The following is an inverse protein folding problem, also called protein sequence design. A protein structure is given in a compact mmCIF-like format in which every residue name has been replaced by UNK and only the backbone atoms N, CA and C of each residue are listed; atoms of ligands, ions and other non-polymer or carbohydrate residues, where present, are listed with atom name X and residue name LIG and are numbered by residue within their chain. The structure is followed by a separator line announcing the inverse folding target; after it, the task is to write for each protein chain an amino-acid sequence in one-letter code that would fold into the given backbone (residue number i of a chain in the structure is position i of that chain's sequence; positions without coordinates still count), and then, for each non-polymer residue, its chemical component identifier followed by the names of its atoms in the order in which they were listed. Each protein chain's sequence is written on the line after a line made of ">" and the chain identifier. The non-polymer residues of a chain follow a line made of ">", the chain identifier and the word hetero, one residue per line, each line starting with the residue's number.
data_IF_328908725488
#
_entry.id   IF_328908725488
#
_cell.length_a   1.000
_cell.length_b   1.000
_cell.length_c   1.000
_cell.angle_alpha   90.00
_cell.angle_beta   90.00
_cell.angle_gamma   90.00
#
_symmetry.space_group_name_H-M   'P 1'
#
loop_
_entity.id
_entity.type
_entity.pdbx_description
1 polymer ?
#
# COMPACT_ATOMS: atom_id res chain seq x y z
N UNK A 1 -20.52 30.85 8.53
CA UNK A 1 -19.13 30.56 7.83
C UNK A 1 -18.74 29.54 9.15
N UNK A 2 -18.73 29.36 10.37
CA UNK A 2 -18.40 28.43 10.84
C UNK A 2 -19.23 26.84 10.80
N UNK A 3 -20.10 26.54 10.29
CA UNK A 3 -20.89 25.77 9.83
C UNK A 3 -19.90 24.19 8.32
N UNK A 4 -19.82 25.08 7.43
CA UNK A 4 -18.67 24.91 6.28
C UNK A 4 -17.27 24.32 6.66
N UNK A 5 -16.84 24.94 8.27
CA UNK A 5 -15.73 24.23 8.49
C UNK A 5 -15.69 23.24 9.08
N UNK A 6 -16.99 23.55 9.84
CA UNK A 6 -17.38 21.85 10.54
C UNK A 6 -17.58 21.09 9.66
N UNK A 7 -18.53 21.02 8.42
CA UNK A 7 -18.60 19.88 7.60
C UNK A 7 -17.73 19.41 6.67
N UNK A 8 -16.47 20.28 6.46
CA UNK A 8 -15.10 19.86 5.78
C UNK A 8 -14.09 19.20 6.52
N UNK A 9 -14.32 19.18 8.20
CA UNK A 9 -13.29 18.46 9.11
C UNK A 9 -14.42 17.13 8.99
N UNK A 10 -15.65 16.86 9.48
CA UNK A 10 -16.62 15.80 9.36
C UNK A 10 -16.19 15.01 8.08
N UNK A 11 -15.91 15.54 6.94
CA UNK A 11 -16.63 15.00 5.63
C UNK A 11 -14.61 14.66 5.19
N UNK A 12 -13.70 14.87 5.48
CA UNK A 12 -12.17 14.39 6.03
C UNK A 12 -12.08 13.48 6.92
N UNK A 13 -12.77 13.40 7.89
CA UNK A 13 -12.44 11.84 8.41
C UNK A 13 -13.33 11.21 8.16
N UNK A 14 -14.47 11.37 7.66
CA UNK A 14 -14.95 9.86 7.21
C UNK A 14 -14.17 9.74 5.75
N UNK A 15 -13.89 10.33 5.10
CA UNK A 15 -13.10 9.72 3.97
C UNK A 15 -11.85 8.98 4.58
N UNK A 16 -11.30 9.34 5.38
CA UNK A 16 -9.95 9.16 6.21
C UNK A 16 -10.52 7.28 7.01
N UNK A 17 -11.49 6.80 7.42
CA UNK A 17 -12.04 5.96 7.28
C UNK A 17 -12.25 4.88 6.57
N UNK A 18 -12.76 5.61 5.46
CA UNK A 18 -13.29 4.23 4.69
C UNK A 18 -11.93 4.21 3.64
N UNK A 19 -11.14 4.94 3.54
CA UNK A 19 -9.97 4.90 2.88
C UNK A 19 -9.00 3.72 4.02
N UNK A 20 -8.89 4.07 5.01
CA UNK A 20 -8.59 2.86 5.84
C UNK A 20 -8.80 1.72 6.24
N UNK A 21 -10.52 0.92 6.17
CA UNK A 21 -11.28 0.35 6.20
C UNK A 21 -11.23 -0.51 4.83
N UNK A 22 -11.19 0.04 3.67
CA UNK A 22 -10.52 -0.45 2.21
C UNK A 22 -9.56 -0.57 2.20
N UNK A 23 -7.97 -0.05 2.53
CA UNK A 23 -6.96 -0.20 2.63
C UNK A 23 -6.55 -1.59 3.60
N UNK A 24 -7.14 -1.39 5.04
CA UNK A 24 -7.26 -2.74 5.87
C UNK A 24 -7.85 -4.25 5.16
N UNK A 25 -8.85 -4.11 4.62
CA UNK A 25 -9.42 -5.34 3.84
C UNK A 25 -8.17 -5.29 2.98
N UNK A 26 -7.94 -4.64 2.20
CA UNK A 26 -6.89 -4.81 0.54
C UNK A 26 -6.07 -5.45 1.20
N UNK A 27 -5.27 -5.00 2.57
CA UNK A 27 -3.97 -5.47 3.07
C UNK A 27 -4.19 -7.18 3.10
N UNK A 28 -5.56 -7.16 3.92
CA UNK A 28 -5.15 -9.10 4.12
C UNK A 28 -6.06 -9.70 2.91
N UNK A 29 -6.86 -9.20 2.04
CA UNK A 29 -7.13 -10.05 0.93
C UNK A 29 -5.89 -10.30 0.04
N UNK A 30 -5.61 -9.34 -0.28
CA UNK A 30 -3.82 -9.75 -1.01
C UNK A 30 -3.01 -9.91 0.01
N UNK A 31 -2.60 -9.89 1.19
CA UNK A 31 -1.85 -10.99 1.76
C UNK A 31 -2.45 -12.46 1.55
N UNK A 32 -3.34 -13.13 1.53
CA UNK A 32 -4.35 -14.11 1.47
C UNK A 32 -3.80 -14.55 -0.26
N UNK A 33 -4.28 -13.80 -0.79
CA UNK A 33 -3.87 -14.38 -2.46
C UNK A 33 -2.18 -14.60 -2.68
N UNK A 34 -1.45 -13.94 -1.73
CA UNK A 34 0.25 -14.29 -1.75
C UNK A 34 0.02 -15.35 -1.13
N UNK A 35 -0.23 -16.02 0.22
CA UNK A 35 -0.36 -17.34 0.70
C UNK A 35 -0.98 -18.66 -0.41
N UNK A 36 -2.09 -17.63 -0.58
CA UNK A 36 -2.53 -19.12 -1.94
C UNK A 36 -2.10 -19.27 -3.06
N UNK A 37 -1.20 -18.38 -3.78
CA UNK A 37 -0.52 -18.37 -4.38
C UNK A 37 1.21 -19.30 -4.35
N UNK A 38 1.53 -19.58 -3.52
CA UNK A 38 2.51 -19.59 -2.64
C UNK A 38 2.26 -21.70 -2.35
N UNK A 39 0.83 -22.00 -1.93
CA UNK A 39 0.62 -23.18 -1.44
C UNK A 39 0.04 -24.01 -2.58
N UNK A 40 -0.98 -23.35 -3.32
CA UNK A 40 -1.82 -23.98 -4.67
C UNK A 40 -0.71 -24.14 -6.04
N UNK A 41 -0.44 -25.08 -6.07
CA UNK A 41 0.20 -25.69 -6.77
C UNK A 41 -0.14 -25.31 -8.40
N UNK A 42 -1.40 -25.10 -8.39
CA UNK A 42 -2.25 -24.38 -9.82
C UNK A 42 -1.82 -23.29 -9.69
N UNK A 43 -1.64 -22.62 -9.21
CA UNK A 43 -1.11 -21.22 -8.98
C UNK A 43 0.32 -21.00 -9.34
N UNK A 44 1.56 -21.93 -9.73
CA UNK A 44 2.93 -22.08 -9.65
C UNK A 44 2.56 -21.91 -11.53
N UNK A 45 1.79 -21.90 -12.25
CA UNK A 45 1.99 -21.81 -13.60
C UNK A 45 2.19 -19.80 -13.75
N UNK A 46 2.56 -19.44 -14.89
CA UNK A 46 2.96 -17.85 -15.29
C UNK A 46 1.93 -17.25 -14.75
N UNK A 47 0.26 -17.50 -14.75
CA UNK A 47 -0.84 -16.30 -14.59
C UNK A 47 -0.91 -16.43 -12.62
N UNK A 48 -0.49 -17.11 -11.98
CA UNK A 48 -0.70 -17.12 -10.68
C UNK A 48 0.51 -16.07 -10.33
N UNK A 49 1.65 -17.06 -10.56
CA UNK A 49 2.65 -15.62 -10.95
C UNK A 49 2.36 -14.32 -10.82
N UNK A 50 1.71 -13.86 -12.09
CA UNK A 50 1.38 -12.53 -12.52
C UNK A 50 0.31 -11.94 -11.11
N UNK A 51 -0.38 -13.11 -11.38
CA UNK A 51 -1.67 -12.24 -10.51
C UNK A 51 -1.22 -12.19 -8.63
N UNK A 52 -0.25 -13.16 -8.44
CA UNK A 52 0.58 -13.19 -6.98
C UNK A 52 1.66 -11.42 -6.81
N UNK A 53 1.83 -11.41 -8.00
CA UNK A 53 3.10 -10.10 -8.36
C UNK A 53 1.77 -8.98 -8.22
N UNK A 54 1.00 -9.07 -9.00
CA UNK A 54 -0.13 -8.19 -8.89
C UNK A 54 -0.68 -7.55 -7.18
N UNK A 55 -1.07 -8.54 -6.82
CA UNK A 55 -1.79 -8.96 -5.61
C UNK A 55 -0.73 -8.21 -4.45
N UNK A 56 0.78 -8.37 -4.66
CA UNK A 56 1.84 -8.15 -3.56
C UNK A 56 1.71 -6.58 -3.90
N UNK A 57 1.74 -5.85 -4.78
CA UNK A 57 1.60 -4.63 -5.38
C UNK A 57 0.77 -4.18 -4.70
N UNK A 58 -0.79 -4.37 -4.32
CA UNK A 58 -1.73 -3.87 -4.08
C UNK A 58 -1.45 -4.00 -2.25
N UNK A 59 -1.07 -5.14 -2.05
CA UNK A 59 -0.78 -5.34 -0.56
C UNK A 59 0.12 -4.24 0.16
N UNK A 60 1.17 -4.05 -0.69
CA UNK A 60 1.88 -2.63 -0.52
C UNK A 60 1.44 -1.53 -0.58
N UNK A 61 0.46 -1.12 -1.43
CA UNK A 61 -0.01 0.33 -1.81
C UNK A 61 -1.17 0.20 -0.45
N UNK A 62 -1.77 -0.66 0.08
CA UNK A 62 -2.97 -0.61 1.12
C UNK A 62 -1.53 -0.61 2.25
N UNK A 63 -0.38 -1.26 2.11
CA UNK A 63 0.34 -1.06 3.29
C UNK A 63 0.56 0.65 3.70
N UNK A 64 0.91 1.35 2.50
CA UNK A 64 1.20 2.72 2.43
C UNK A 64 0.03 3.79 2.70
N UNK A 65 -1.19 3.29 2.19
CA UNK A 65 -2.06 4.34 3.08
C UNK A 65 -2.66 3.72 4.23
N UNK A 66 -2.65 2.72 5.15
CA UNK A 66 -2.44 2.75 6.11
C UNK A 66 -1.17 3.28 7.50
N UNK A 67 -0.23 2.98 6.69
CA UNK A 67 0.80 3.37 7.59
C UNK A 67 1.30 5.00 7.24
N UNK A 68 0.99 5.78 5.97
CA UNK A 68 1.78 6.91 5.87
C UNK A 68 -0.06 7.79 5.66
N UNK A 69 -0.43 7.35 5.23
CA UNK A 69 -2.37 8.11 4.23
C UNK A 69 -2.96 8.39 5.65
N UNK A 70 -3.56 7.63 6.71
CA UNK A 70 -4.05 7.68 7.47
C UNK A 70 -3.80 8.34 8.47
N UNK A 71 -3.14 7.73 9.32
CA UNK A 71 -2.36 8.58 10.38
C UNK A 71 -2.00 10.49 9.90
N UNK A 72 -1.63 10.72 9.01
CA UNK A 72 -1.43 11.86 8.36
C UNK A 72 -2.46 12.61 8.70
N UNK A 73 -3.78 12.37 7.96
CA UNK A 73 -5.23 13.21 8.08
C UNK A 73 -5.75 13.02 9.34
N UNK A 74 -5.83 11.70 10.42
CA UNK A 74 -6.37 11.88 11.59
C UNK A 74 -5.75 12.63 12.40
N UNK A 75 -4.53 12.86 12.14
CA UNK A 75 -3.40 14.03 13.22
C UNK A 75 -3.74 15.62 12.83
N UNK A 76 -4.54 15.29 11.26
CA UNK A 76 -4.59 16.58 10.66
C UNK A 76 -6.16 17.19 11.27
N UNK A 77 -6.89 16.05 11.65
CA UNK A 77 -7.96 16.37 12.65
C UNK A 77 -7.62 16.75 13.59
N UNK A 78 -6.76 16.14 14.73
CA UNK A 78 -6.59 16.27 15.93
C UNK A 78 -5.60 17.33 16.44
N UNK A 79 -5.11 18.73 15.54
CA UNK A 79 -4.24 19.19 15.50
C UNK A 79 -2.75 18.68 16.52
N UNK A 80 -2.77 17.36 16.75
CA UNK A 80 -1.43 16.67 17.80
C UNK A 80 -0.39 16.61 15.94
N UNK A 81 -0.40 17.29 15.53
CA UNK A 81 0.87 16.98 14.26
C UNK A 81 1.75 16.98 14.58
N UNK A 82 2.50 17.54 15.53
CA UNK A 82 3.78 17.57 16.48
C UNK A 82 4.31 16.21 16.97
N UNK A 83 3.16 15.69 17.80
CA UNK A 83 3.86 14.61 18.10
C UNK A 83 3.50 13.21 17.68
N UNK A 84 2.76 13.25 16.12
CA UNK A 84 3.34 12.46 15.45
C UNK A 84 4.44 12.63 14.04
N UNK A 85 4.40 14.16 14.64
CA UNK A 85 6.44 14.34 13.57
C UNK A 85 7.28 13.55 14.64
N UNK A 86 7.09 13.76 15.84
CA UNK A 86 7.77 13.33 17.07
C UNK A 86 7.85 12.06 17.25
N UNK A 87 7.13 11.34 17.19
CA UNK A 87 7.22 9.81 17.31
C UNK A 87 7.46 8.96 16.37
N UNK A 88 6.95 9.33 15.28
CA UNK A 88 7.31 8.81 13.52
C UNK A 88 9.02 9.40 13.33
N UNK A 89 9.86 9.84 13.83
CA UNK A 89 11.00 10.31 14.26
C UNK A 89 11.81 10.56 12.90
N UNK A 90 11.82 11.72 12.10
CA UNK A 90 12.29 11.95 11.09
C UNK A 90 11.91 11.14 9.90
N UNK A 91 11.03 10.49 9.68
CA UNK A 91 10.65 8.99 8.71
C UNK A 91 9.54 10.56 8.08
N UNK A 92 9.64 11.41 7.74
CA UNK A 92 9.00 12.51 6.51
C UNK A 92 9.14 11.49 5.27
N UNK A 93 7.69 11.06 4.76
CA UNK A 93 7.77 10.61 3.21
C UNK A 93 8.12 11.20 2.60
N UNK A 94 9.77 11.50 2.14
CA UNK A 94 10.56 12.25 1.27
C UNK A 94 10.78 11.11 0.22
N UNK A 95 10.67 11.68 -0.95
CA UNK A 95 11.10 11.00 -2.08
C UNK A 95 11.91 10.05 -2.00
N UNK A 96 13.18 9.85 -1.21
CA UNK A 96 14.16 9.46 -0.71
C UNK A 96 13.32 8.13 0.21
N UNK A 97 12.43 8.20 0.75
CA UNK A 97 11.30 6.99 1.43
C UNK A 97 10.89 5.79 0.46
N UNK A 98 10.30 7.04 -0.56
CA UNK A 98 9.56 6.53 -1.77
C UNK A 98 10.48 5.96 -2.65
N UNK A 99 11.67 6.03 -2.85
CA UNK A 99 13.08 5.31 -4.05
C UNK A 99 12.80 4.42 -2.82
N UNK A 100 13.59 4.52 -1.77
CA UNK A 100 14.00 3.16 -0.74
C UNK A 100 12.88 2.40 -0.49
N UNK A 101 11.41 2.32 -1.12
CA UNK A 101 10.23 1.87 -0.71
C UNK A 101 9.91 1.06 -2.27
N UNK A 102 10.21 2.08 -2.95
CA UNK A 102 10.14 1.07 -4.75
C UNK A 102 11.61 0.23 -4.97
N UNK A 103 12.76 0.58 -4.23
CA UNK A 103 13.91 -0.11 -4.37
C UNK A 103 13.68 -1.50 -3.69
N UNK A 104 13.38 -1.37 -2.44
CA UNK A 104 12.78 -2.59 -1.95
C UNK A 104 11.72 -3.55 -2.53
N UNK A 105 10.40 -2.56 -2.99
CA UNK A 105 9.74 -3.45 -3.41
C UNK A 105 10.43 -4.53 -5.08
N UNK A 106 11.35 -3.54 -5.67
CA UNK A 106 11.93 -4.33 -7.03
C UNK A 106 12.48 -5.26 -6.27
N UNK A 107 13.41 -4.90 -4.84
CA UNK A 107 14.03 -6.30 -4.44
C UNK A 107 13.43 -7.54 -3.97
N UNK A 108 12.41 -7.79 -3.31
CA UNK A 108 11.13 -8.59 -3.18
C UNK A 108 10.90 -9.17 -4.04
N UNK A 109 10.38 -8.27 -5.29
CA UNK A 109 9.77 -8.68 -6.38
C UNK A 109 10.46 -9.65 -7.26
N UNK A 110 12.15 -9.37 -7.54
CA UNK A 110 13.15 -10.10 -7.49
C UNK A 110 13.64 -11.60 -7.26
N UNK A 111 13.30 -11.37 -5.68
CA UNK A 111 13.67 -12.43 -4.84
C UNK A 111 12.31 -13.22 -4.60
N UNK A 112 11.22 -12.66 -4.93
CA UNK A 112 10.19 -13.63 -4.41
C UNK A 112 9.61 -14.11 -5.95
N UNK A 113 9.29 -13.13 -6.79
CA UNK A 113 8.29 -14.08 -7.94
C UNK A 113 9.15 -13.78 -9.42
N UNK A 114 10.33 -13.44 -9.55
CA UNK A 114 10.94 -12.75 -10.84
C UNK A 114 11.72 -14.31 -11.27
N UNK A 115 11.95 -15.08 -10.26
CA UNK A 115 12.94 -15.77 -11.35
C UNK A 115 12.89 -16.81 -12.54
N UNK A 116 11.70 -16.20 -13.22
CA UNK A 116 11.28 -16.79 -14.17
C UNK A 116 10.98 -15.67 -14.87
N UNK A 117 11.65 -15.48 -16.62
CA UNK A 117 11.71 -14.71 -17.26
C UNK A 117 10.18 -14.54 -17.95
N UNK A 118 8.92 -14.92 -17.47
CA UNK A 118 8.19 -14.49 -18.16
C UNK A 118 7.18 -13.27 -17.59
N UNK A 119 7.69 -12.51 -16.58
CA UNK A 119 7.16 -11.18 -16.28
C UNK A 119 7.72 -10.17 -17.10
N UNK A 120 8.89 -10.06 -17.30
CA UNK A 120 9.68 -9.13 -18.06
C UNK A 120 9.18 -9.47 -19.57
N UNK A 121 8.35 -10.52 -20.19
CA UNK A 121 7.55 -10.38 -21.14
C UNK A 121 5.70 -9.65 -21.07
N UNK A 122 5.56 -10.13 -20.06
CA UNK A 122 3.74 -9.71 -19.75
C UNK A 122 3.99 -8.01 -19.76
N UNK A 123 5.42 -7.27 -19.00
CA UNK A 123 5.48 -5.64 -18.16
C UNK A 123 5.89 -5.00 -20.02
N UNK A 124 6.42 -5.84 -20.72
CA UNK A 124 6.59 -4.98 -22.32
C UNK A 124 5.47 -4.99 -22.78
N UNK A 125 4.06 -5.83 -22.40
CA UNK A 125 3.18 -6.16 -23.27
C UNK A 125 2.11 -5.32 -22.86
N UNK A 126 1.94 -4.94 -21.42
CA UNK A 126 0.78 -4.16 -20.92
C UNK A 126 1.65 -2.01 -20.61
N UNK A 127 2.72 -2.36 -21.51
CA UNK A 127 3.37 -0.65 -21.86
C UNK A 127 2.28 0.00 -23.29
#
# INVERSE_FOLDING_TARGET
>A
MYESAVSSKTQRVIVTLIIFAISLTGLVANLLVLMFAKTLKIFQNSFGRLSASQSFAEAVLCAVFLCFYCPMVLLFASNIYEKFIFLRGNARFTPETCKRFVLLYRKILKTHFFNDKFIYTVIIFTQ
#
